data_IF_229263896600
#
_entry.id   IF_229263896600
#
_cell.length_a   1.000
_cell.length_b   1.000
_cell.length_c   1.000
_cell.angle_alpha   90.00
_cell.angle_beta   90.00
_cell.angle_gamma   90.00
#
_symmetry.space_group_name_H-M   'P 1'
#
loop_
_entity.id
_entity.type
_entity.pdbx_description
1 polymer ?
#
# COMPACT_ATOMS: atom_id res chain seq x y z
N UNK A 1 9.19 23.20 8.25
CA UNK A 1 7.88 22.44 7.31
C UNK A 1 7.15 21.49 7.33
N UNK A 2 5.71 21.32 7.50
CA UNK A 2 5.07 19.95 7.37
C UNK A 2 4.86 19.27 5.44
N UNK A 3 5.67 18.29 5.67
CA UNK A 3 5.56 17.51 4.24
C UNK A 3 4.48 15.80 4.87
N UNK A 4 3.53 15.82 3.93
CA UNK A 4 3.14 14.82 3.54
C UNK A 4 3.25 13.80 2.31
N UNK A 5 3.69 12.87 2.72
CA UNK A 5 4.06 11.72 2.24
C UNK A 5 3.01 10.59 1.48
N UNK A 6 2.29 10.34 0.09
CA UNK A 6 1.54 9.49 0.17
C UNK A 6 2.24 7.70 0.72
N UNK A 7 1.35 7.08 0.96
CA UNK A 7 1.33 5.84 0.88
C UNK A 7 1.77 4.86 -0.15
N UNK A 8 0.44 4.96 -1.14
CA UNK A 8 0.90 3.61 -1.51
C UNK A 8 1.78 3.59 -2.83
N UNK A 9 2.18 2.84 -3.55
CA UNK A 9 3.35 2.84 -4.55
C UNK A 9 3.80 4.11 -4.24
N UNK A 10 4.32 4.73 -3.01
CA UNK A 10 5.15 5.83 -2.94
C UNK A 10 5.81 5.29 -1.68
N UNK A 11 5.32 4.64 -0.84
CA UNK A 11 6.14 3.79 0.65
C UNK A 11 6.41 2.25 0.64
N UNK A 12 5.10 1.81 0.26
CA UNK A 12 5.14 0.58 -0.22
C UNK A 12 5.03 0.16 -1.82
N UNK A 13 5.95 -0.11 -1.63
CA UNK A 13 5.59 -1.17 -3.36
C UNK A 13 4.69 -2.50 -3.65
N UNK A 14 4.31 -2.53 -3.80
CA UNK A 14 3.14 -3.66 -4.18
C UNK A 14 3.50 -4.42 -5.41
N UNK A 15 4.59 -3.70 -6.36
CA UNK A 15 4.29 -4.85 -7.74
C UNK A 15 4.81 -6.15 -7.34
N UNK A 16 5.50 -6.71 -6.65
CA UNK A 16 5.15 -8.39 -6.68
C UNK A 16 4.33 -8.83 -5.95
N UNK A 17 3.21 -8.00 -4.78
CA UNK A 17 2.02 -8.18 -4.25
C UNK A 17 1.31 -8.36 -5.08
N UNK A 18 0.58 -7.40 -5.83
CA UNK A 18 -0.36 -8.02 -6.77
C UNK A 18 0.00 -8.81 -7.67
N UNK A 19 1.14 -9.45 -7.98
CA UNK A 19 1.28 -10.43 -9.08
C UNK A 19 1.60 -11.53 -8.14
N UNK A 20 1.37 -11.88 -7.31
CA UNK A 20 1.40 -13.12 -6.14
C UNK A 20 0.50 -13.45 -6.10
N UNK A 21 -0.38 -12.22 -5.35
CA UNK A 21 -1.94 -12.76 -5.01
C UNK A 21 -2.87 -13.04 -6.44
N UNK A 22 -2.57 -12.59 -7.43
CA UNK A 22 -3.44 -12.06 -8.68
C UNK A 22 -3.27 -13.85 -9.25
N UNK A 23 -2.03 -14.01 -9.18
CA UNK A 23 -1.31 -15.66 -9.93
C UNK A 23 -2.00 -16.45 -8.53
N UNK A 24 -2.22 -16.61 -7.82
CA UNK A 24 -2.68 -17.20 -6.24
C UNK A 24 -3.78 -17.48 -6.96
N UNK A 25 -4.89 -16.96 -7.19
CA UNK A 25 -5.86 -16.71 -7.77
C UNK A 25 -6.25 -17.00 -9.39
N UNK A 26 -5.44 -17.62 -9.95
CA UNK A 26 -5.13 -17.85 -11.30
C UNK A 26 -6.00 -16.84 -12.27
N UNK A 27 -5.87 -15.52 -11.71
CA UNK A 27 -6.46 -13.92 -12.63
C UNK A 27 -5.84 -13.61 -13.68
N UNK A 28 -4.29 -14.08 -13.58
CA UNK A 28 -3.46 -13.69 -14.16
C UNK A 28 -2.54 -14.17 -15.05
N UNK A 29 -2.11 -14.35 -16.45
CA UNK A 29 -1.41 -14.85 -17.02
C UNK A 29 0.27 -14.93 -16.53
N UNK A 30 1.01 -16.11 -15.87
CA UNK A 30 2.50 -15.98 -15.43
C UNK A 30 3.45 -15.61 -16.33
N UNK A 31 3.07 -15.45 -17.51
CA UNK A 31 4.33 -15.08 -18.74
C UNK A 31 4.35 -13.35 -18.17
N UNK A 32 3.46 -12.56 -17.68
CA UNK A 32 3.52 -10.93 -17.36
C UNK A 32 4.53 -10.42 -16.84
N UNK A 33 5.04 -9.41 -16.76
CA UNK A 33 5.98 -8.39 -16.08
C UNK A 33 5.12 -8.64 -14.43
N UNK A 34 6.43 -8.72 -13.11
CA UNK A 34 5.61 -8.41 -12.17
C UNK A 34 5.34 -7.25 -11.73
N UNK A 35 4.49 -6.36 -12.20
CA UNK A 35 4.14 -5.39 -11.65
C UNK A 35 2.82 -4.86 -11.65
N UNK A 36 2.40 -4.02 -10.66
CA UNK A 36 0.84 -3.90 -10.93
C UNK A 36 0.67 -3.05 -12.06
N UNK A 37 0.95 -2.71 -12.84
CA UNK A 37 0.85 -1.90 -13.95
C UNK A 37 0.46 -2.97 -15.20
N UNK A 38 1.22 -4.13 -15.32
CA UNK A 38 0.89 -5.38 -15.89
C UNK A 38 -0.13 -6.45 -15.67
N UNK A 39 -0.22 -6.51 -14.17
CA UNK A 39 -1.20 -7.08 -13.72
C UNK A 39 -2.33 -6.71 -13.81
N UNK A 40 -2.87 -5.10 -13.47
CA UNK A 40 -4.03 -4.12 -14.37
C UNK A 40 -4.25 -4.50 -15.69
N UNK A 41 -3.41 -4.26 -16.45
CA UNK A 41 -3.33 -4.58 -17.87
C UNK A 41 -3.86 -5.77 -18.65
N UNK A 42 -3.41 -6.85 -18.06
CA UNK A 42 -3.40 -8.14 -18.43
C UNK A 42 -5.53 -8.57 -17.87
N UNK A 43 -5.61 -8.35 -16.51
CA UNK A 43 -7.15 -8.77 -15.73
C UNK A 43 -7.62 -8.11 -16.41
N UNK A 44 -7.79 -6.40 -16.89
CA UNK A 44 -8.79 -5.77 -17.58
C UNK A 44 -8.76 -6.10 -19.35
N UNK A 45 -7.91 -6.60 -19.82
CA UNK A 45 -7.91 -7.27 -21.24
C UNK A 45 -8.88 -8.68 -20.85
N UNK A 46 -8.96 -9.24 -19.87
CA UNK A 46 -9.84 -10.32 -19.71
C UNK A 46 -11.56 -9.59 -18.98
N UNK A 47 -11.35 -8.83 -19.01
CA UNK A 47 -12.87 -8.16 -18.38
C UNK A 47 -13.12 -8.32 -16.96
N UNK A 48 -11.89 -8.84 -16.34
CA UNK A 48 -11.80 -8.88 -14.76
C UNK A 48 -11.72 -7.40 -14.28
N UNK A 49 -12.83 -6.79 -14.28
CA UNK A 49 -12.45 -4.96 -13.51
C UNK A 49 -13.04 -5.26 -12.08
N UNK A 50 -14.02 -5.91 -11.90
CA UNK A 50 -14.57 -6.08 -10.63
C UNK A 50 -13.05 -6.73 -9.64
N UNK A 51 -12.83 -7.70 -10.11
CA UNK A 51 -11.73 -8.76 -9.39
C UNK A 51 -10.59 -7.74 -9.14
N UNK A 52 -10.07 -7.20 -10.27
CA UNK A 52 -9.10 -5.89 -10.02
C UNK A 52 -9.07 -4.82 -9.10
N UNK A 53 -10.49 -4.79 -8.47
CA UNK A 53 -10.78 -3.92 -7.31
C UNK A 53 -11.25 -4.76 -5.88
N UNK A 54 -11.47 -5.94 -6.17
CA UNK A 54 -11.79 -6.89 -4.99
C UNK A 54 -9.67 -7.57 -4.53
N UNK A 55 -8.49 -7.21 -5.38
CA UNK A 55 -7.42 -7.69 -6.02
C UNK A 55 -6.45 -6.99 -4.77
N UNK A 56 -7.39 -5.05 -5.04
CA UNK A 56 -6.75 -4.24 -4.52
C UNK A 56 -7.22 -4.03 -2.95
N UNK A 57 -8.03 -4.76 -2.17
CA UNK A 57 -8.80 -4.74 -1.19
C UNK A 57 -7.72 -5.98 -0.69
N UNK A 58 -7.25 -6.72 -1.46
CA UNK A 58 -6.64 -8.11 -0.44
C UNK A 58 -5.39 -7.75 -0.36
N UNK A 59 -4.90 -7.28 -0.87
CA UNK A 59 -3.46 -6.52 -1.76
C UNK A 59 -2.86 -5.82 -0.21
N UNK A 60 -3.61 -4.72 -0.62
CA UNK A 60 -3.74 -3.29 0.57
C UNK A 60 -4.01 -3.65 2.13
N UNK A 61 -5.02 -4.45 2.18
CA UNK A 61 -5.29 -5.48 3.85
C UNK A 61 -4.49 -6.44 3.82
N UNK A 62 -4.99 -7.60 3.74
CA UNK A 62 -4.76 -8.91 3.95
C UNK A 62 -3.48 -8.90 4.06
N UNK A 63 -2.64 -9.01 2.62
CA UNK A 63 -1.54 -9.19 1.71
C UNK A 63 -0.07 -7.99 2.09
N UNK A 64 -0.37 -6.68 2.66
CA UNK A 64 -0.04 -5.57 2.90
C UNK A 64 1.67 -5.91 3.10
N UNK A 65 2.16 -6.92 3.86
CA UNK A 65 3.43 -7.02 3.69
C UNK A 65 4.12 -8.07 2.94
N UNK A 66 3.37 -8.47 1.67
CA UNK A 66 4.00 -8.79 0.82
C UNK A 66 4.71 -7.71 -0.40
N UNK A 67 4.30 -6.44 -0.07
CA UNK A 67 4.82 -5.54 -0.64
C UNK A 67 5.96 -5.54 -0.13
N UNK A 68 7.18 -4.43 -0.46
CA UNK A 68 8.39 -3.98 0.04
C UNK A 68 8.49 -2.49 -0.12
N UNK A 69 8.84 -1.98 1.01
CA UNK A 69 9.28 -1.28 1.31
C UNK A 69 10.00 -0.23 -0.20
N UNK A 70 9.81 1.02 -0.58
CA UNK A 70 10.92 1.42 -2.04
C UNK A 70 12.37 1.88 -1.29
N UNK A 71 12.92 1.43 -2.59
CA UNK A 71 14.48 1.72 -2.09
C UNK A 71 14.53 3.30 -1.98
N UNK A 72 15.75 3.38 -0.79
CA UNK A 72 15.92 4.74 -0.49
C UNK A 72 15.16 5.69 0.12
N UNK A 73 14.33 5.20 0.16
CA UNK A 73 12.64 5.92 1.56
C UNK A 73 13.69 5.76 2.82
N UNK A 74 13.93 4.70 3.19
CA UNK A 74 14.73 4.99 4.50
C UNK A 74 15.71 5.67 4.83
N UNK A 75 16.59 6.06 3.52
CA UNK A 75 17.55 7.10 4.09
C UNK A 75 17.05 8.52 3.70
N UNK A 76 16.21 8.93 2.43
CA UNK A 76 15.66 9.97 2.04
C UNK A 76 14.95 10.39 3.84
N UNK A 77 14.09 8.97 4.15
CA UNK A 77 14.18 10.06 5.91
C UNK A 77 14.89 9.90 6.89
N UNK A 78 15.90 9.31 7.10
CA UNK A 78 16.99 9.51 7.91
C UNK A 78 17.47 11.30 7.68
N UNK A 79 18.43 11.61 6.36
CA UNK A 79 18.81 12.78 6.24
C UNK A 79 17.80 14.01 6.43
N UNK A 80 16.61 13.71 5.84
CA UNK A 80 15.08 15.00 6.10
C UNK A 80 14.94 15.17 7.65
N UNK A 81 14.87 14.08 8.11
CA UNK A 81 13.80 14.17 9.54
C UNK A 81 13.83 15.14 10.73
N UNK A 82 15.42 15.58 10.29
CA UNK A 82 15.90 17.03 11.44
C UNK A 82 15.56 18.17 11.13
N UNK A 83 15.19 18.37 9.67
CA UNK A 83 14.67 19.52 8.74
C UNK A 83 13.39 19.94 8.87
N UNK A 84 12.86 18.74 8.64
CA UNK A 84 11.02 18.44 8.45
C UNK A 84 10.12 17.27 9.15
N UNK A 85 8.89 18.15 9.32
CA UNK A 85 8.07 17.03 9.88
C UNK A 85 7.24 16.25 9.26
N UNK A 86 7.23 15.39 8.89
CA UNK A 86 6.96 14.40 8.08
C UNK A 86 5.60 13.97 8.60
N UNK A 87 4.64 13.12 7.64
CA UNK A 87 3.26 12.59 7.52
C UNK A 87 3.34 11.64 6.49
N UNK A 88 2.48 10.69 6.95
CA UNK A 88 2.00 9.66 6.17
C UNK A 88 0.74 9.76 5.88
N UNK A 89 0.16 9.88 4.67
CA UNK A 89 -1.00 9.99 4.02
C UNK A 89 -1.14 8.42 3.53
N UNK A 90 -2.12 8.02 3.90
CA UNK A 90 -2.61 6.80 3.63
C UNK A 90 -4.22 6.77 2.98
N UNK A 91 -4.53 5.31 3.23
CA UNK A 91 -6.13 5.10 2.60
C UNK A 91 -6.89 6.00 3.53
N UNK A 92 -7.79 6.76 2.49
CA UNK A 92 -8.54 7.43 2.98
C UNK A 92 -10.21 6.52 3.30
N UNK A 93 -10.30 5.40 3.33
CA UNK A 93 -11.22 4.46 3.81
C UNK A 93 -10.91 2.84 4.21
N UNK A 94 -11.26 3.25 5.72
CA UNK A 94 -10.81 1.97 6.65
C UNK A 94 -10.93 0.60 5.92
N UNK A 95 -12.07 0.40 5.10
CA UNK A 95 -12.35 -0.74 4.29
C UNK A 95 -12.24 -0.70 3.14
N UNK A 96 -12.25 -1.60 2.07
CA UNK A 96 -12.44 -2.01 0.79
C UNK A 96 -13.72 -1.40 0.26
N UNK A 97 -13.83 -0.77 -0.70
CA UNK A 97 -14.98 -0.76 -1.40
C UNK A 97 -15.93 -2.04 -1.64
N UNK A 98 -14.89 -3.12 -2.03
CA UNK A 98 -15.63 -4.52 -2.58
C UNK A 98 -14.50 -5.40 -2.13
N UNK A 99 -15.42 -6.48 -1.55
CA UNK A 99 -14.76 -7.60 -0.85
C UNK A 99 -14.76 -8.07 0.56
N UNK A 100 -13.96 -8.57 1.27
CA UNK A 100 -13.98 -8.80 2.62
C UNK A 100 -13.39 -7.34 3.49
N UNK A 101 -13.88 -6.95 4.71
CA UNK A 101 -13.80 -5.98 5.51
C UNK A 101 -12.63 -5.81 6.00
N UNK A 102 -11.65 -6.06 5.33
CA UNK A 102 -10.17 -5.68 6.16
C UNK A 102 -9.92 -3.93 6.32
N UNK A 103 -9.41 -4.14 7.50
CA UNK A 103 -9.65 -2.75 7.93
C UNK A 103 -7.80 -2.26 7.40
N UNK A 104 -8.27 -1.57 6.53
CA UNK A 104 -6.94 -0.87 5.25
C UNK A 104 -6.13 -0.29 6.03
N UNK A 105 -6.77 0.63 7.73
CA UNK A 105 -5.55 1.88 8.25
C UNK A 105 -4.40 0.43 8.94
N UNK A 106 -5.17 -0.15 9.76
CA UNK A 106 -4.23 -1.41 10.54
C UNK A 106 -3.37 -1.68 9.53
N UNK A 107 -3.76 -2.47 8.30
CA UNK A 107 -2.90 -2.78 7.41
C UNK A 107 -1.74 -2.14 7.11
N UNK A 108 -2.13 -0.77 6.84
CA UNK A 108 -0.75 0.52 6.64
C UNK A 108 -0.16 0.29 7.83
N UNK A 109 -0.84 0.44 9.26
CA UNK A 109 0.26 0.43 10.45
C UNK A 109 1.19 -0.93 10.88
N UNK A 110 0.52 -1.67 10.12
CA UNK A 110 1.43 -3.07 10.44
C UNK A 110 2.62 -2.60 9.87
N UNK A 111 2.54 -2.73 8.02
CA UNK A 111 3.45 -2.42 7.18
C UNK A 111 4.51 -1.82 7.31
N UNK A 112 4.54 -0.24 8.17
CA UNK A 112 5.10 0.93 9.19
C UNK A 112 6.09 0.35 10.01
N UNK A 113 5.23 -0.38 11.08
CA UNK A 113 5.58 -1.26 11.80
C UNK A 113 6.67 -2.25 11.81
N UNK A 114 6.61 -3.28 10.67
CA UNK A 114 7.35 -4.23 10.00
C UNK A 114 8.41 -3.76 9.32
N UNK A 115 7.99 -2.75 8.64
CA UNK A 115 9.52 -2.00 8.64
C UNK A 115 10.14 -1.38 9.09
N UNK A 116 10.12 -1.43 10.64
CA UNK A 116 10.68 -0.47 11.20
C UNK A 116 10.91 1.07 10.76
N UNK A 117 10.12 1.70 10.37
CA UNK A 117 9.47 3.12 10.23
C UNK A 117 9.15 3.66 11.34
N UNK A 118 8.69 2.97 12.35
CA UNK A 118 8.31 3.54 13.52
C UNK A 118 9.38 4.46 14.40
N UNK A 119 10.69 3.72 14.46
CA UNK A 119 11.69 4.53 15.14
C UNK A 119 11.85 5.77 14.49
N UNK A 120 11.58 6.03 13.60
CA UNK A 120 11.73 7.69 12.91
C UNK A 120 10.58 8.31 13.00
N UNK A 121 9.54 7.79 13.87
CA UNK A 121 8.39 8.43 14.48
C UNK A 121 7.71 8.13 15.66
N UNK A 122 8.40 9.00 16.53
CA UNK A 122 8.27 8.30 17.97
C UNK A 122 6.55 8.88 18.46
N UNK A 123 5.65 9.12 17.40
CA UNK A 123 4.36 9.37 17.53
C UNK A 123 3.56 8.62 16.61
N UNK A 124 4.35 7.70 15.47
CA UNK A 124 3.26 7.43 14.83
C UNK A 124 1.39 7.18 14.34
N UNK A 125 0.70 7.06 15.48
CA UNK A 125 -0.65 7.33 15.91
C UNK A 125 -0.76 8.43 15.68
N UNK A 126 0.14 9.85 15.49
CA UNK A 126 -0.22 11.34 15.85
C UNK A 126 -0.12 11.65 14.00
N UNK A 127 0.42 11.04 13.50
CA UNK A 127 1.56 11.30 11.92
C UNK A 127 0.91 10.54 10.72
N UNK A 128 -0.02 9.77 10.78
CA UNK A 128 -0.51 9.60 9.95
C UNK A 128 -2.06 9.59 9.68
N UNK A 129 -2.38 10.27 8.11
CA UNK A 129 -3.59 10.71 8.39
C UNK A 129 -4.92 9.83 7.66
N UNK A 130 -5.39 8.96 7.91
CA UNK A 130 -6.42 8.10 7.58
C UNK A 130 -7.57 9.02 7.17
N UNK A 131 -7.79 9.78 6.17
CA UNK A 131 -8.73 10.62 5.70
C UNK A 131 -10.30 9.85 6.46
N UNK A 132 -10.71 10.74 7.01
CA UNK A 132 -12.29 10.28 7.32
C UNK A 132 -13.19 10.04 6.04
N UNK A 133 -13.82 9.00 5.92
CA UNK A 133 -14.95 9.16 5.10
C UNK A 133 -15.72 10.18 5.66
N UNK A 134 -16.01 11.50 4.71
CA UNK A 134 -17.49 12.17 4.85
C UNK A 134 -18.11 11.67 4.64
N UNK A 135 -19.39 11.03 5.53
CA UNK A 135 -20.53 10.43 4.96
C UNK A 135 -21.45 11.81 4.07
#
# INVERSE_FOLDING_TARGET
MRIGIDFDNTIACYDNAFYEVALEKNWIDPKILKSKVSVKTDMHKKSLFKEFTILQGLVYGKNILKAKLFEGFRNFLAENIKFHEFFIISHKTRYPIIGEKIDLHLAAHKFIKFNKLDYFYNDLNKRIFLEPVKK
#
